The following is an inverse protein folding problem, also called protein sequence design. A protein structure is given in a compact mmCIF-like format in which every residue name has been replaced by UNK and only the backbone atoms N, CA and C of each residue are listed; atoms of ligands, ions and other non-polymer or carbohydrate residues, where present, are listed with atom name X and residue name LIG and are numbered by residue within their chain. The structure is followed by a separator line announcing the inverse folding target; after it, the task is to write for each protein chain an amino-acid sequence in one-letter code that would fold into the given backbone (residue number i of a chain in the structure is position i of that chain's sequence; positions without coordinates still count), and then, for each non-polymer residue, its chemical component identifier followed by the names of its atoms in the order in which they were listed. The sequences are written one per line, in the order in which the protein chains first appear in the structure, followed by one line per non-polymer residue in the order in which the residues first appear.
data_IF_818535599540
#
_entry.id   IF_818535599540
#
_cell.length_a   1.000
_cell.length_b   1.000
_cell.length_c   1.000
_cell.angle_alpha   90.00
_cell.angle_beta   90.00
_cell.angle_gamma   90.00
#
_symmetry.space_group_name_H-M   'P 1'
#
loop_
_entity.id
_entity.type
_entity.pdbx_description
1 polymer ?
#
# COMPACT_ATOMS: atom_id res chain seq x y z
N UNK A 1 -7.54 -12.25 -3.79
CA UNK A 1 -7.60 -12.44 -5.59
C UNK A 1 -6.19 -12.50 -5.54
N UNK A 2 -5.50 -13.29 -5.49
CA UNK A 2 -4.05 -13.97 -5.82
C UNK A 2 -3.98 -13.83 -7.02
N UNK A 3 -4.34 -13.82 -8.26
CA UNK A 3 -4.52 -13.46 -9.66
C UNK A 3 -5.49 -13.45 -10.55
N UNK A 4 -4.97 -12.52 -11.83
CA UNK A 4 -5.85 -12.36 -13.11
C UNK A 4 -5.32 -12.70 -13.97
N UNK A 5 -6.10 -13.17 -15.28
CA UNK A 5 -5.45 -13.02 -16.31
C UNK A 5 -6.62 -12.74 -17.35
N UNK A 6 -6.34 -12.35 -18.79
CA UNK A 6 -7.16 -11.84 -19.47
C UNK A 6 -7.06 -13.14 -20.79
N UNK A 7 -6.10 -14.07 -20.61
CA UNK A 7 -5.61 -15.08 -21.29
C UNK A 7 -5.78 -16.55 -20.94
N UNK A 8 -6.74 -17.59 -21.43
CA UNK A 8 -6.95 -18.70 -21.09
C UNK A 8 -5.49 -20.14 -20.34
N UNK A 9 -4.80 -19.86 -20.62
CA UNK A 9 -3.32 -19.90 -19.90
C UNK A 9 -2.27 -19.16 -19.27
N UNK A 10 -2.62 -18.91 -18.15
CA UNK A 10 -1.89 -18.63 -17.10
C UNK A 10 -0.69 -19.01 -15.77
N UNK A 11 -0.46 -18.74 -15.27
CA UNK A 11 0.31 -19.32 -14.01
C UNK A 11 0.16 -18.66 -12.60
N UNK A 12 0.26 -19.05 -11.56
CA UNK A 12 -0.34 -18.46 -10.14
C UNK A 12 0.39 -18.71 -9.34
N UNK A 13 1.20 -18.01 -8.54
CA UNK A 13 2.00 -18.47 -7.33
C UNK A 13 0.87 -18.08 -6.35
N UNK A 14 1.26 -19.38 -5.59
CA UNK A 14 0.07 -19.43 -4.19
C UNK A 14 0.61 -18.27 -3.06
N UNK A 15 0.01 -18.29 -2.85
CA UNK A 15 0.46 -17.45 -0.73
C UNK A 15 0.92 -18.23 0.03
N UNK A 16 1.84 -18.17 0.69
CA UNK A 16 2.19 -19.28 1.68
C UNK A 16 1.53 -18.83 2.52
N UNK A 17 1.13 -19.85 3.89
CA UNK A 17 0.95 -19.61 4.72
C UNK A 17 1.45 -20.60 6.20
N UNK A 18 0.93 -19.90 7.85
CA UNK A 18 1.77 -20.74 8.88
C UNK A 18 1.11 -22.09 8.86
N UNK A 19 0.92 -23.08 10.50
CA UNK A 19 0.21 -23.97 10.32
C UNK A 19 -1.11 -24.13 10.23
N UNK A 20 -2.02 -22.69 10.16
CA UNK A 20 -2.95 -22.31 10.38
C UNK A 20 -3.36 -22.05 9.16
N UNK A 21 -2.90 -21.17 8.18
CA UNK A 21 -3.52 -20.27 7.17
C UNK A 21 -2.65 -20.82 5.73
N UNK A 22 -1.78 -22.25 5.89
CA UNK A 22 -0.99 -22.73 4.78
C UNK A 22 -2.44 -23.50 4.10
N UNK A 23 -3.49 -24.04 4.57
CA UNK A 23 -4.27 -24.51 3.46
C UNK A 23 -5.79 -23.35 2.55
N UNK A 24 -5.70 -23.33 1.76
CA UNK A 24 -5.61 -22.33 0.58
C UNK A 24 -7.25 -23.31 -0.17
N UNK A 25 -8.29 -22.63 0.21
CA UNK A 25 -9.60 -23.03 -1.23
C UNK A 25 -9.34 -22.69 -2.26
N UNK A 26 -9.10 -23.22 -3.28
CA UNK A 26 -8.73 -22.66 -4.57
C UNK A 26 -10.09 -22.50 -5.41
N UNK A 27 -10.23 -21.33 -5.60
CA UNK A 27 -11.83 -21.05 -6.16
C UNK A 27 -11.38 -20.31 -7.37
N UNK A 28 -11.39 -20.87 -8.78
CA UNK A 28 -11.07 -19.86 -10.38
C UNK A 28 -12.59 -19.56 -10.46
N UNK A 29 -12.57 -18.21 -10.94
CA UNK A 29 -13.69 -16.96 -11.45
C UNK A 29 -13.19 -16.70 -12.69
N UNK A 30 -14.30 -17.53 -13.74
CA UNK A 30 -14.00 -17.10 -14.97
C UNK A 30 -15.02 -16.02 -15.39
N UNK A 31 -14.49 -14.95 -15.71
CA UNK A 31 -15.41 -13.44 -15.86
C UNK A 31 -15.29 -13.57 -17.27
N UNK A 32 -16.70 -12.96 -18.38
CA UNK A 32 -17.41 -12.58 -19.12
C UNK A 32 -17.04 -11.31 -19.50
N UNK A 33 -17.01 -9.77 -20.24
CA UNK A 33 -17.54 -8.74 -20.56
C UNK A 33 -18.58 -8.08 -19.96
N UNK A 34 -20.03 -9.34 -20.12
CA UNK A 34 -20.89 -8.59 -19.73
C UNK A 34 -21.15 -9.06 -17.92
N UNK A 35 -20.34 -9.45 -17.26
CA UNK A 35 -20.67 -9.76 -16.12
C UNK A 35 -21.07 -11.11 -15.65
N UNK A 36 -20.71 -12.24 -16.49
CA UNK A 36 -21.25 -13.52 -16.36
C UNK A 36 -20.44 -14.05 -15.55
N UNK A 37 -20.54 -14.78 -14.46
CA UNK A 37 -19.86 -15.63 -13.58
C UNK A 37 -19.64 -16.97 -13.62
N UNK A 38 -18.51 -18.19 -13.78
CA UNK A 38 -18.57 -19.33 -13.98
C UNK A 38 -17.42 -19.22 -12.48
N UNK A 39 -17.70 -20.11 -11.47
CA UNK A 39 -16.63 -20.85 -10.89
C UNK A 39 -16.40 -22.13 -10.91
N UNK A 40 -15.32 -22.29 -11.07
CA UNK A 40 -14.34 -24.03 -10.10
C UNK A 40 -14.12 -23.74 -9.35
N UNK A 41 -14.50 -24.69 -7.98
CA UNK A 41 -13.96 -25.13 -6.98
C UNK A 41 -12.96 -26.35 -7.25
N UNK A 42 -11.61 -26.07 -6.84
CA UNK A 42 -10.06 -27.03 -6.82
C UNK A 42 -10.17 -27.64 -5.72
N UNK A 43 -9.89 -28.56 -5.60
CA UNK A 43 -8.98 -28.97 -4.67
C UNK A 43 -7.98 -28.00 -3.91
N UNK A 44 -8.24 -28.66 -2.71
CA UNK A 44 -7.08 -27.36 -1.53
C UNK A 44 -5.83 -27.92 -1.59
N UNK A 45 -5.06 -26.79 -1.23
CA UNK A 45 -3.22 -27.18 -1.15
C UNK A 45 -3.08 -26.29 0.09
N UNK A 46 -1.71 -27.14 0.57
CA UNK A 46 -1.16 -26.60 1.40
C UNK A 46 0.07 -25.92 1.28
N UNK A 47 0.64 -24.17 0.96
CA UNK A 47 1.66 -23.76 0.89
C UNK A 47 2.15 -23.42 2.37
N UNK A 48 3.75 -23.84 1.88
CA UNK A 48 4.64 -23.58 3.16
C UNK A 48 5.48 -22.67 2.92
N UNK A 49 6.20 -21.33 3.76
CA UNK A 49 7.00 -20.41 3.57
C UNK A 49 7.45 -21.17 2.79
N UNK A 50 8.96 -20.63 1.81
CA UNK A 50 10.14 -21.43 1.64
C UNK A 50 11.13 -19.97 2.51
N UNK A 51 11.49 -20.29 3.65
CA UNK A 51 12.18 -19.62 4.57
C UNK A 51 13.79 -18.97 4.52
N UNK A 52 14.31 -20.24 3.26
CA UNK A 52 15.84 -20.50 3.06
C UNK A 52 15.62 -19.61 2.11
N UNK A 53 15.22 -19.45 0.78
CA UNK A 53 15.08 -18.62 -0.12
C UNK A 53 14.88 -17.46 0.17
N UNK A 54 14.22 -16.73 1.30
CA UNK A 54 13.52 -15.14 1.15
C UNK A 54 15.20 -14.99 2.45
N UNK A 55 15.78 -15.75 3.39
CA UNK A 55 16.72 -14.65 4.21
C UNK A 55 17.74 -15.10 3.39
N UNK A 56 18.12 -16.11 2.12
CA UNK A 56 19.28 -15.88 1.53
C UNK A 56 19.09 -14.29 0.56
N UNK A 57 17.97 -14.42 -0.09
CA UNK A 57 17.41 -12.56 -0.47
C UNK A 57 18.36 -11.49 0.61
N UNK A 58 17.38 -11.84 1.53
CA UNK A 58 18.16 -10.18 2.83
C UNK A 58 19.65 -10.56 3.03
N UNK A 59 20.69 -11.83 3.14
CA UNK A 59 21.68 -11.61 3.52
C UNK A 59 22.20 -11.68 1.87
N UNK A 60 21.95 -11.97 1.07
CA UNK A 60 22.79 -11.49 -0.49
C UNK A 60 22.20 -9.90 -0.47
N UNK A 61 21.36 -9.07 -0.38
CA UNK A 61 21.22 -7.68 -0.41
C UNK A 61 22.13 -6.96 0.45
N UNK A 62 21.99 -7.74 1.86
CA UNK A 62 23.01 -6.82 2.67
C UNK A 62 24.27 -6.83 2.90
N UNK A 63 25.02 -7.83 2.14
CA UNK A 63 26.61 -8.20 1.86
C UNK A 63 26.82 -7.51 0.38
N UNK A 64 26.49 -6.65 0.10
CA UNK A 64 26.83 -5.31 -0.79
C UNK A 64 27.83 -6.32 -1.72
N UNK A 65 27.79 -7.25 -2.09
CA UNK A 65 28.50 -8.46 -3.07
C UNK A 65 27.40 -8.45 -4.30
N UNK A 66 28.75 -8.95 -5.22
CA UNK A 66 28.53 -9.18 -6.77
C UNK A 66 28.08 -10.39 -6.86
N UNK A 67 27.15 -11.07 -6.10
CA UNK A 67 26.83 -12.64 -6.13
C UNK A 67 25.18 -12.08 -5.84
N UNK A 68 24.73 -11.53 -5.96
CA UNK A 68 23.10 -11.21 -6.24
C UNK A 68 22.38 -11.93 -7.78
N UNK A 69 23.32 -12.23 -8.45
CA UNK A 69 22.92 -12.99 -9.41
C UNK A 69 22.80 -14.14 -9.67
N UNK A 70 22.61 -14.99 -8.42
CA UNK A 70 22.05 -15.93 -8.36
C UNK A 70 21.45 -16.37 -7.25
N UNK A 71 21.10 -15.61 -6.55
CA UNK A 71 19.35 -15.47 -6.11
C UNK A 71 18.74 -16.00 -7.11
N UNK A 72 17.95 -17.25 -6.91
CA UNK A 72 16.53 -17.61 -7.64
C UNK A 72 15.57 -16.27 -7.51
N UNK A 73 15.38 -15.27 -6.70
CA UNK A 73 14.34 -14.48 -6.77
C UNK A 73 14.77 -13.36 -7.42
N UNK A 74 16.41 -12.87 -7.56
CA UNK A 74 16.47 -11.94 -8.23
C UNK A 74 16.86 -11.92 -9.87
N UNK A 75 16.75 -13.55 -10.02
CA UNK A 75 16.38 -14.05 -11.23
C UNK A 75 15.33 -14.01 -11.66
N UNK A 76 14.31 -14.39 -10.87
CA UNK A 76 12.85 -14.55 -11.32
C UNK A 76 12.51 -12.92 -11.46
N UNK A 77 12.58 -11.89 -10.64
CA UNK A 77 12.80 -10.46 -11.11
C UNK A 77 13.21 -9.88 -12.05
N UNK A 78 14.03 -10.40 -12.89
CA UNK A 78 15.00 -10.03 -13.71
C UNK A 78 14.57 -10.30 -14.96
N UNK A 79 14.31 -11.60 -15.25
CA UNK A 79 13.70 -12.40 -16.13
C UNK A 79 12.32 -13.19 -16.06
N UNK A 80 12.18 -12.94 -15.22
CA UNK A 80 9.83 -13.17 -15.20
C UNK A 80 9.31 -12.17 -15.96
N UNK A 81 8.12 -12.89 -16.31
CA UNK A 81 6.99 -11.90 -16.95
C UNK A 81 6.32 -11.00 -15.98
N UNK A 82 5.62 -9.96 -15.93
CA UNK A 82 5.00 -9.57 -14.99
C UNK A 82 4.35 -9.61 -14.37
N UNK A 83 3.42 -10.66 -14.32
CA UNK A 83 3.05 -11.35 -13.96
C UNK A 83 3.71 -11.85 -12.68
N UNK A 84 4.53 -12.80 -13.00
CA UNK A 84 4.80 -14.01 -11.89
C UNK A 84 6.09 -12.44 -10.97
N UNK A 85 6.67 -11.90 -11.89
CA UNK A 85 7.34 -10.35 -10.76
C UNK A 85 6.31 -9.85 -9.78
N UNK A 86 5.29 -9.25 -10.60
CA UNK A 86 4.33 -8.85 -9.43
C UNK A 86 4.06 -9.86 -8.52
N UNK A 87 3.64 -11.26 -8.96
CA UNK A 87 3.11 -11.82 -7.78
C UNK A 87 4.54 -12.09 -6.74
N UNK A 88 5.77 -12.45 -7.02
CA UNK A 88 6.97 -12.83 -6.40
C UNK A 88 6.85 -11.31 -5.50
N UNK A 89 6.90 -10.21 -5.85
CA UNK A 89 7.19 -8.80 -5.08
C UNK A 89 6.17 -8.61 -3.83
N UNK A 90 5.13 -9.12 -4.08
CA UNK A 90 3.47 -8.85 -3.37
C UNK A 90 3.76 -10.14 -2.23
N UNK A 91 4.67 -11.35 -2.86
CA UNK A 91 4.50 -12.71 -1.45
C UNK A 91 5.56 -12.08 -0.92
N UNK A 92 7.14 -11.63 -1.61
CA UNK A 92 7.79 -11.25 -0.73
C UNK A 92 7.61 -9.95 0.24
N UNK A 93 6.59 -9.03 -0.18
CA UNK A 93 6.68 -8.24 0.89
C UNK A 93 5.37 -8.55 2.25
N UNK A 94 4.65 -9.35 1.86
CA UNK A 94 3.68 -9.89 2.59
C UNK A 94 4.59 -10.95 3.96
N UNK A 95 5.93 -11.18 3.71
CA UNK A 95 6.57 -12.13 4.45
C UNK A 95 7.43 -11.31 5.25
N UNK A 96 7.71 -10.17 5.04
CA UNK A 96 8.47 -8.95 5.50
C UNK A 96 7.62 -7.82 6.36
N UNK A 97 6.15 -8.13 6.01
CA UNK A 97 5.24 -7.58 6.77
C UNK A 97 4.93 -8.47 7.98
N UNK A 98 4.35 -9.45 7.71
CA UNK A 98 4.37 -10.65 8.75
C UNK A 98 5.83 -10.43 9.99
N UNK A 99 6.89 -10.44 9.36
CA UNK A 99 8.42 -10.38 10.04
C UNK A 99 8.54 -9.05 10.65
N UNK A 100 7.91 -7.96 10.20
CA UNK A 100 7.98 -6.75 11.05
C UNK A 100 7.03 -6.99 11.90
N UNK A 101 6.07 -7.05 12.10
CA UNK A 101 4.79 -7.61 13.18
C UNK A 101 4.82 -8.38 13.88
N UNK A 102 6.29 -9.54 13.99
CA UNK A 102 6.81 -10.35 14.58
C UNK A 102 7.59 -9.38 15.80
N UNK A 103 8.81 -8.97 15.20
CA UNK A 103 9.81 -8.01 15.13
C UNK A 103 9.27 -6.94 16.16
N UNK A 104 8.01 -6.62 16.26
CA UNK A 104 7.50 -4.97 17.23
C UNK A 104 7.20 -5.77 17.94
N UNK A 105 6.23 -6.76 18.28
CA UNK A 105 5.69 -7.79 19.08
C UNK A 105 6.94 -7.95 20.14
N UNK A 106 7.97 -8.81 19.17
CA UNK A 106 8.98 -9.31 20.26
C UNK A 106 10.10 -7.69 20.98
N UNK A 107 9.76 -6.91 20.17
CA UNK A 107 10.53 -5.38 20.74
C UNK A 107 9.37 -5.08 22.35
N UNK A 108 8.84 -5.09 21.83
CA UNK A 108 7.49 -4.89 23.03
C UNK A 108 7.69 -5.52 24.29
N UNK A 109 7.70 -6.83 23.79
CA UNK A 109 7.92 -8.14 25.39
C UNK A 109 9.36 -8.18 25.94
N UNK A 110 10.21 -7.49 24.65
CA UNK A 110 11.76 -6.85 25.48
C UNK A 110 11.69 -5.81 26.51
N UNK A 111 10.22 -4.93 26.33
CA UNK A 111 10.72 -3.57 27.07
C UNK A 111 10.40 -2.24 26.49
N UNK A 112 9.99 -2.64 25.23
CA UNK A 112 10.53 -1.27 23.95
C UNK A 112 8.75 -0.09 24.22
N UNK A 113 8.91 0.55 24.48
CA UNK A 113 7.37 1.21 24.39
C UNK A 113 6.83 1.03 23.12
N UNK A 114 5.48 0.66 22.92
CA UNK A 114 4.78 0.77 21.62
C UNK A 114 4.91 2.37 20.83
N UNK A 115 4.78 3.16 21.43
CA UNK A 115 4.91 4.76 20.69
C UNK A 115 5.90 4.98 20.34
N UNK A 116 7.12 4.06 20.63
CA UNK A 116 8.19 4.94 20.22
C UNK A 116 8.67 3.87 18.59
N UNK A 117 8.08 3.32 18.55
CA UNK A 117 8.39 2.16 16.72
C UNK A 117 7.18 2.22 15.93
N UNK A 118 5.98 2.64 16.84
CA UNK A 118 4.72 2.67 15.82
C UNK A 118 4.04 3.79 15.29
N UNK A 119 3.73 3.50 14.09
CA UNK A 119 2.60 4.75 13.36
C UNK A 119 1.61 3.61 13.64
N UNK A 120 0.46 4.28 14.41
CA UNK A 120 -0.87 4.01 14.40
C UNK A 120 -1.82 3.94 13.51
N UNK A 121 -2.36 2.70 12.95
CA UNK A 121 -3.86 2.97 12.16
C UNK A 121 -4.98 3.55 12.27
N UNK A 122 -5.86 3.69 11.99
CA UNK A 122 -7.04 4.68 11.60
C UNK A 122 -8.12 4.05 12.65
N UNK A 123 -8.04 2.78 13.22
CA UNK A 123 -8.85 2.50 14.09
C UNK A 123 -8.04 2.05 15.68
N UNK A 124 -6.47 2.44 15.95
CA UNK A 124 -6.11 1.48 16.81
C UNK A 124 -6.31 2.77 18.18
N UNK A 125 -6.52 2.25 19.27
CA UNK A 125 -6.22 2.98 20.21
C UNK A 125 -5.13 3.61 21.02
N UNK A 126 -4.96 4.80 21.01
CA UNK A 126 -4.01 5.63 21.90
C UNK A 126 -3.31 4.81 22.89
N UNK A 127 -1.55 4.28 22.67
CA UNK A 127 -0.92 3.48 23.62
C UNK A 127 -0.04 4.21 24.35
N UNK A 128 -0.65 4.50 25.48
CA UNK A 128 -0.21 5.45 26.11
C UNK A 128 1.31 4.63 27.14
N UNK A 129 2.31 5.19 27.00
CA UNK A 129 3.84 4.61 27.36
C UNK A 129 4.25 4.70 28.52
N UNK A 130 3.60 4.31 29.72
CA UNK A 130 4.73 4.59 30.90
C UNK A 130 6.23 4.27 30.39
N UNK A 131 6.56 5.45 31.00
CA UNK A 131 8.43 5.59 31.18
C UNK A 131 8.93 4.25 32.17
N UNK A 132 8.87 3.33 31.65
CA UNK A 132 10.20 2.65 32.45
C UNK A 132 11.97 2.65 31.36
N UNK A 133 12.68 2.75 32.07
CA UNK A 133 14.19 2.17 31.46
C UNK A 133 14.25 1.30 30.26
N UNK A 134 14.36 2.22 29.34
CA UNK A 134 14.72 1.58 27.99
C UNK A 134 16.09 0.29 27.78
N UNK A 135 15.40 -0.49 27.46
CA UNK A 135 16.12 -1.82 26.94
C UNK A 135 17.24 -1.47 25.51
N UNK A 136 18.32 -0.88 25.90
CA UNK A 136 19.17 -0.55 25.02
C UNK A 136 19.81 -1.75 23.74
N UNK A 137 19.78 -2.85 24.64
CA UNK A 137 20.15 -3.95 23.78
C UNK A 137 19.13 -4.16 22.82
N UNK A 138 17.88 -4.56 23.39
CA UNK A 138 16.69 -4.52 22.77
C UNK A 138 16.78 -3.96 21.47
N UNK A 139 16.69 -2.53 21.59
CA UNK A 139 16.33 -1.32 20.55
C UNK A 139 17.44 -1.46 19.60
N UNK A 140 18.96 -1.84 20.08
CA UNK A 140 20.02 -1.99 19.10
C UNK A 140 19.81 -3.52 18.34
N UNK A 141 19.04 -4.35 18.61
CA UNK A 141 18.62 -5.86 17.98
C UNK A 141 17.42 -5.22 16.49
N UNK A 142 16.49 -4.51 17.32
CA UNK A 142 15.56 -4.13 16.83
C UNK A 142 15.85 -3.35 15.21
N UNK A 143 16.70 -1.80 15.76
CA UNK A 143 17.50 -1.02 14.98
C UNK A 143 17.77 -1.67 13.51
N UNK A 144 18.76 -2.91 14.12
CA UNK A 144 19.36 -3.63 13.15
C UNK A 144 18.58 -4.60 12.21
N UNK A 145 17.36 -5.15 12.76
CA UNK A 145 16.41 -5.95 11.75
C UNK A 145 15.57 -4.56 10.81
N UNK A 146 15.19 -3.61 11.73
CA UNK A 146 14.57 -2.47 10.64
C UNK A 146 15.24 -1.86 9.58
N UNK A 147 16.62 -1.97 9.58
CA UNK A 147 17.51 -1.19 9.04
C UNK A 147 17.52 -1.93 7.51
N UNK A 148 17.80 -3.43 8.03
CA UNK A 148 18.03 -4.70 7.39
C UNK A 148 16.99 -4.62 6.34
N UNK A 149 15.56 -4.81 6.98
CA UNK A 149 14.73 -4.44 6.03
C UNK A 149 14.20 -3.37 5.17
N UNK A 150 14.29 -1.86 5.74
CA UNK A 150 14.05 -1.08 5.12
C UNK A 150 15.22 -1.11 3.64
N UNK A 151 16.17 -1.92 3.72
CA UNK A 151 17.61 -1.91 2.97
C UNK A 151 16.50 -2.81 1.33
N UNK A 152 16.23 -3.83 1.73
CA UNK A 152 15.15 -4.99 0.69
C UNK A 152 13.72 -3.80 0.32
N UNK A 153 13.10 -3.11 1.07
CA UNK A 153 12.46 -2.41 0.37
C UNK A 153 12.81 -1.01 -0.48
N UNK A 154 13.32 -0.27 -0.06
CA UNK A 154 14.19 0.31 -0.92
C UNK A 154 14.46 -0.30 -2.26
N UNK A 155 15.53 -1.43 -2.63
CA UNK A 155 15.48 -2.23 -3.42
C UNK A 155 14.17 -2.87 -4.38
N UNK A 156 13.27 -3.07 -3.59
CA UNK A 156 12.21 -3.57 -4.36
C UNK A 156 11.06 -2.19 -4.82
N UNK A 157 11.10 -1.32 -3.92
CA UNK A 157 9.98 0.15 -4.50
C UNK A 157 10.89 0.52 -5.94
N UNK A 158 12.56 0.88 -5.62
CA UNK A 158 13.06 1.14 -7.08
C UNK A 158 12.88 0.09 -8.14
N UNK A 159 13.24 -1.20 -7.86
CA UNK A 159 12.35 -2.36 -8.77
C UNK A 159 11.24 -1.91 -9.78
N UNK A 160 9.83 -2.12 -8.73
CA UNK A 160 8.79 -1.56 -9.27
C UNK A 160 8.67 -0.51 -9.43
N UNK A 161 9.32 0.35 -10.12
CA UNK A 161 9.70 2.14 -10.40
C UNK A 161 10.32 1.53 -12.10
N UNK A 162 10.46 0.43 -12.64
CA UNK A 162 11.59 0.16 -14.01
C UNK A 162 10.22 -1.08 -15.04
N UNK A 163 9.67 -1.60 -13.64
CA UNK A 163 8.22 -1.77 -14.74
C UNK A 163 7.31 -1.10 -15.69
N UNK A 164 7.15 -1.87 -16.69
CA UNK A 164 6.23 -1.09 -17.47
C UNK A 164 4.95 -1.18 -17.52
N UNK A 165 3.91 -0.14 -18.21
CA UNK A 165 2.37 -0.17 -17.25
C UNK A 165 1.70 -0.48 -18.98
N UNK A 166 1.46 -1.47 -19.18
CA UNK A 166 0.56 -1.97 -20.30
C UNK A 166 -0.40 -2.45 -20.55
N UNK A 167 -0.91 -2.94 -19.26
CA UNK A 167 -2.29 -3.45 -19.21
C UNK A 167 -2.44 -3.08 -17.92
N UNK A 168 -3.96 -3.57 -17.65
CA UNK A 168 -5.33 -3.78 -16.72
C UNK A 168 -4.49 -4.42 -15.48
N UNK A 169 -4.05 -5.54 -16.33
CA UNK A 169 -3.12 -6.35 -15.04
C UNK A 169 -1.72 -5.90 -14.59
N UNK A 170 -1.26 -5.06 -15.36
CA UNK A 170 0.21 -4.58 -15.11
C UNK A 170 -0.28 -3.72 -13.85
N UNK A 171 -1.10 -2.84 -13.95
CA UNK A 171 -1.76 -1.84 -13.29
C UNK A 171 -2.09 -2.60 -12.09
N UNK A 172 -2.94 -3.14 -11.89
CA UNK A 172 -2.94 -4.73 -10.75
C UNK A 172 -2.57 -5.15 -9.99
N UNK A 173 -1.54 -5.56 -10.75
CA UNK A 173 -0.58 -6.10 -9.91
C UNK A 173 0.68 -5.66 -9.34
N UNK A 174 1.25 -4.28 -10.03
CA UNK A 174 2.01 -3.66 -9.58
C UNK A 174 1.50 -2.18 -8.63
N UNK A 175 -0.04 -2.23 -8.37
CA UNK A 175 -0.28 -1.38 -7.76
C UNK A 175 -0.55 -2.42 -5.92
N UNK A 176 -1.19 -3.18 -6.59
CA UNK A 176 -1.29 -4.89 -5.38
C UNK A 176 0.33 -5.00 -4.80
N UNK A 177 1.61 -4.73 -5.53
CA UNK A 177 3.25 -5.16 -5.17
C UNK A 177 3.06 -3.62 -4.00
N UNK A 178 2.74 -2.78 -4.70
CA UNK A 178 3.49 -1.62 -3.93
C UNK A 178 2.47 -1.18 -2.74
N UNK A 179 0.99 -1.22 -2.67
CA UNK A 179 0.15 -1.59 -1.65
C UNK A 179 1.22 -2.39 -0.19
N UNK A 180 1.78 -3.70 -0.70
CA UNK A 180 2.39 -4.53 0.11
C UNK A 180 3.34 -4.74 0.53
N UNK A 181 4.55 -4.05 -0.41
CA UNK A 181 5.83 -3.44 -0.04
C UNK A 181 5.57 -1.81 0.90
N UNK A 182 4.74 -1.09 1.03
CA UNK A 182 5.13 0.24 1.48
C UNK A 182 3.86 0.02 2.87
N UNK A 183 3.21 -1.50 2.91
CA UNK A 183 2.71 -1.56 4.64
C UNK A 183 3.18 -1.21 5.72
N UNK A 184 4.46 -1.82 5.84
CA UNK A 184 5.51 -1.50 6.75
C UNK A 184 5.89 0.25 6.74
N UNK A 185 5.21 1.14 7.22
CA UNK A 185 5.47 2.06 7.20
C UNK A 185 6.95 2.59 7.58
N UNK A 186 7.21 2.24 8.92
CA UNK A 186 8.20 2.28 9.69
C UNK A 186 9.76 1.85 9.18
N UNK A 187 9.70 1.46 7.89
CA UNK A 187 10.59 0.50 6.98
C UNK A 187 11.27 1.34 5.66
N UNK A 188 10.18 2.50 5.59
CA UNK A 188 10.24 3.51 3.89
C UNK A 188 11.35 4.43 4.18
N UNK A 189 12.44 4.79 3.60
CA UNK A 189 12.97 5.62 3.55
C UNK A 189 12.53 6.70 2.71
N UNK A 190 12.79 8.09 3.13
CA UNK A 190 12.65 9.33 2.02
C UNK A 190 12.66 9.16 0.90
N UNK A 191 14.16 8.22 -0.06
CA UNK A 191 14.18 8.16 -1.23
C UNK A 191 12.78 7.26 -1.65
N UNK A 192 12.46 5.82 -0.82
CA UNK A 192 11.53 4.82 -1.17
C UNK A 192 10.25 5.44 -1.22
N UNK A 193 9.93 5.92 -0.39
CA UNK A 193 8.62 7.10 -0.16
C UNK A 193 8.58 7.85 -1.66
N UNK A 194 9.53 8.84 -1.96
CA UNK A 194 9.48 9.73 -3.27
C UNK A 194 9.14 8.64 -4.57
N UNK A 195 9.23 7.19 -4.55
CA UNK A 195 9.79 6.53 -5.53
C UNK A 195 8.44 5.97 -5.61
N UNK A 196 7.92 5.57 -4.72
CA UNK A 196 6.74 4.99 -4.57
C UNK A 196 5.19 5.85 -4.78
N UNK A 197 5.37 6.91 -4.10
CA UNK A 197 4.56 7.88 -4.70
C UNK A 197 4.14 8.35 -6.10
N UNK A 198 5.46 9.03 -6.78
CA UNK A 198 5.78 8.91 -8.01
C UNK A 198 4.97 7.75 -9.01
N UNK A 199 5.40 6.50 -8.74
CA UNK A 199 4.99 5.60 -8.79
C UNK A 199 3.47 5.13 -8.68
N UNK A 200 2.77 5.24 -7.76
CA UNK A 200 1.69 5.30 -7.48
C UNK A 200 1.27 5.98 -7.96
N UNK A 201 1.28 7.58 -8.57
CA UNK A 201 1.09 8.58 -9.17
C UNK A 201 0.90 7.94 -10.70
N UNK A 202 1.53 7.20 -11.88
CA UNK A 202 1.76 7.00 -12.90
C UNK A 202 0.73 6.03 -13.10
N UNK A 203 0.57 5.02 -11.90
CA UNK A 203 -0.28 3.46 -12.20
C UNK A 203 -1.50 4.43 -11.76
N UNK A 204 -1.95 5.32 -11.21
CA UNK A 204 -3.35 6.01 -11.11
C UNK A 204 -3.74 6.68 -12.66
N UNK A 205 -2.62 7.47 -12.88
CA UNK A 205 -2.94 7.89 -14.78
C UNK A 205 -2.84 6.97 -15.11
N UNK A 206 -2.61 6.06 -15.64
CA UNK A 206 -3.10 4.62 -16.15
C UNK A 206 -4.37 3.74 -16.08
N UNK A 207 -4.41 4.43 -14.56
CA UNK A 207 -6.12 3.47 -14.42
C UNK A 207 -6.79 4.55 -14.98
N UNK A 208 -6.51 5.83 -14.79
CA UNK A 208 -7.76 6.41 -15.33
C UNK A 208 -7.51 6.75 -16.90
N UNK A 209 -6.77 6.81 -17.54
CA UNK A 209 -6.50 6.45 -19.03
C UNK A 209 -7.32 5.35 -19.70
N UNK A 210 -7.28 4.43 -18.30
CA UNK A 210 -8.01 3.14 -18.68
C UNK A 210 -9.14 2.84 -18.79
N UNK A 211 -9.55 3.58 -17.54
CA UNK A 211 -10.90 3.33 -16.71
C UNK A 211 -12.78 2.98 -17.76
N UNK A 212 -12.49 3.43 -18.77
CA UNK A 212 -13.42 3.03 -19.91
C UNK A 212 -13.72 1.88 -20.58
N UNK A 213 -12.43 1.34 -20.24
CA UNK A 213 -11.79 0.20 -21.02
C UNK A 213 -11.73 -0.98 -20.08
N UNK A 214 -12.32 -0.81 -19.12
CA UNK A 214 -11.49 -2.10 -17.93
C UNK A 214 -12.78 -2.51 -17.31
N UNK A 215 -13.14 -3.35 -16.75
CA UNK A 215 -14.46 -3.92 -16.00
C UNK A 215 -14.12 -3.01 -14.71
N UNK A 216 -15.27 -3.19 -13.95
CA UNK A 216 -14.93 -2.22 -12.71
C UNK A 216 -14.59 -2.87 -11.49
N UNK A 217 -14.71 -3.76 -11.58
CA UNK A 217 -14.23 -4.75 -10.46
C UNK A 217 -12.48 -4.53 -10.58
N UNK A 218 -11.95 -4.85 -11.83
CA UNK A 218 -10.76 -4.47 -12.38
C UNK A 218 -10.34 -2.99 -11.96
N UNK A 219 -11.10 -2.30 -12.40
CA UNK A 219 -10.97 -0.80 -11.62
C UNK A 219 -10.93 -0.47 -9.61
N UNK A 220 -11.66 -1.14 -9.25
CA UNK A 220 -12.20 -1.04 -8.32
C UNK A 220 -10.93 -1.55 -7.34
N UNK A 221 -10.17 -2.86 -8.01
CA UNK A 221 -8.79 -3.63 -6.79
C UNK A 221 -8.09 -2.59 -7.10
N UNK A 222 -7.76 -2.48 -8.33
CA UNK A 222 -6.66 -1.10 -8.79
C UNK A 222 -7.03 -0.02 -7.43
N UNK A 223 -7.81 0.66 -7.56
CA UNK A 223 -7.95 1.92 -7.04
C UNK A 223 -7.87 1.52 -5.60
N UNK A 224 -8.38 0.16 -4.81
CA UNK A 224 -8.05 0.22 -3.46
C UNK A 224 -6.83 -0.24 -3.13
N UNK A 225 -5.60 -0.54 -4.39
CA UNK A 225 -4.76 -0.83 -3.80
C UNK A 225 -3.78 0.78 -3.76
N UNK A 226 -4.24 1.15 -5.01
CA UNK A 226 -3.25 1.83 -4.63
C UNK A 226 -3.97 3.60 -4.17
N UNK A 227 -4.76 3.59 -3.62
CA UNK A 227 -5.42 4.40 -2.49
C UNK A 227 -4.62 3.62 -1.17
N UNK A 228 -4.60 2.67 -0.93
CA UNK A 228 -3.42 2.00 0.44
C UNK A 228 -2.09 2.67 0.28
N UNK A 229 -1.83 2.18 -1.09
CA UNK A 229 0.14 2.78 -1.39
C UNK A 229 0.08 4.18 -0.79
N UNK A 230 -1.28 5.09 -1.73
CA UNK A 230 -1.24 6.57 -1.26
C UNK A 230 -1.03 6.62 0.10
N UNK A 231 -2.59 6.16 1.07
CA UNK A 231 -2.30 5.82 2.60
C UNK A 231 -0.90 5.70 3.08
N UNK A 232 -0.37 4.57 2.87
CA UNK A 232 1.00 3.88 3.32
C UNK A 232 2.10 5.28 3.73
N UNK A 233 2.05 5.79 1.97
CA UNK A 233 3.29 6.72 2.25
C UNK A 233 2.99 7.86 2.77
N UNK A 234 1.54 8.41 2.95
CA UNK A 234 1.45 9.38 3.33
C UNK A 234 2.22 9.40 4.81
N UNK A 235 1.67 8.15 5.66
CA UNK A 235 1.84 8.04 7.05
C UNK A 235 2.74 7.67 7.47
N UNK A 236 3.64 7.02 6.64
CA UNK A 236 5.04 7.05 6.57
C UNK A 236 6.23 8.08 6.84
N UNK A 237 5.90 9.05 5.62
CA UNK A 237 6.46 10.71 6.09
C UNK A 237 5.95 11.27 7.38
N UNK A 238 5.31 10.88 7.72
CA UNK A 238 4.70 11.76 8.96
C UNK A 238 5.14 10.73 10.11
N UNK A 239 6.10 10.02 10.23
CA UNK A 239 6.42 9.27 11.64
C UNK A 239 7.81 9.90 11.62
N UNK A 240 8.75 10.35 10.72
CA UNK A 240 10.21 10.56 11.21
C UNK A 240 10.04 12.12 11.77
N UNK A 241 8.58 12.96 11.23
CA UNK A 241 8.34 14.31 11.79
C UNK A 241 8.07 14.44 12.57
N UNK A 242 7.33 13.12 13.13
CA UNK A 242 6.51 13.06 14.81
C UNK A 242 7.48 12.78 15.62
N UNK A 243 8.51 12.47 15.51
CA UNK A 243 9.43 11.41 16.56
C UNK A 243 9.22 10.57 16.70
N UNK A 244 7.95 9.65 15.78
CA UNK A 244 7.32 8.44 16.43
C UNK A 244 8.25 7.31 15.17
N UNK A 245 8.90 7.11 14.49
CA UNK A 245 9.56 6.17 13.52
C UNK A 245 11.62 6.66 14.20
N UNK A 246 12.26 6.31 14.37
CA UNK A 246 13.54 6.05 14.28
C UNK A 246 14.22 6.33 12.50
N UNK A 247 14.99 7.36 12.72
CA UNK A 247 15.64 7.44 11.28
C UNK A 247 16.09 6.28 11.17
N UNK A 248 16.17 5.75 9.72
CA UNK A 248 16.99 4.49 8.89
C UNK A 248 18.46 5.38 8.40
N UNK A 249 19.17 4.21 8.74
CA UNK A 249 20.68 4.58 8.83
C UNK A 249 20.73 4.85 7.07
N UNK A 250 20.10 4.29 5.99
CA UNK A 250 20.16 4.79 4.74
C UNK A 250 19.81 6.43 4.49
N UNK A 251 18.81 6.81 5.02
CA UNK A 251 18.62 8.30 5.04
C UNK A 251 19.65 8.96 5.81
N UNK A 252 20.15 8.71 6.63
CA UNK A 252 21.56 9.09 7.39
C UNK A 252 22.06 8.92 6.79
N UNK A 253 22.80 8.31 5.94
CA UNK A 253 24.28 8.29 5.06
C UNK A 253 23.68 8.80 4.20
N UNK A 254 22.63 9.46 2.89
CA UNK A 254 22.32 9.85 2.48
C UNK A 254 22.01 11.49 2.94
N UNK A 255 21.62 11.70 3.93
CA UNK A 255 21.70 13.20 4.42
C UNK A 255 23.18 13.69 4.93
N UNK A 256 24.38 12.54 5.42
CA UNK A 256 25.21 12.96 5.38
C UNK A 256 26.39 12.87 4.49
N UNK A 257 26.02 12.75 3.17
CA UNK A 257 26.59 12.73 1.91
C UNK A 257 26.97 14.47 1.63
N UNK A 258 28.37 14.68 1.37
CA UNK A 258 28.30 16.45 1.30
C UNK A 258 27.82 16.96 0.41
N UNK A 259 26.48 17.81 0.57
CA UNK A 259 26.16 18.63 -0.73
C UNK A 259 26.87 19.18 -1.23
N UNK A 260 26.44 19.55 -2.80
CA UNK A 260 26.73 20.91 -3.43
C UNK A 260 26.45 21.95 -2.87
N UNK A 261 25.52 21.39 -2.03
CA UNK A 261 25.02 23.25 -1.58
C UNK A 261 24.70 22.92 -0.01
N UNK A 262 25.08 23.71 0.88
CA UNK A 262 25.34 23.19 1.79
C UNK A 262 24.09 23.49 3.18
N UNK A 263 22.93 23.65 2.48
CA UNK A 263 22.20 24.53 3.79
C UNK A 263 20.65 23.80 3.54
N UNK A 264 20.54 22.39 3.26
CA UNK A 264 19.39 21.25 3.26
C UNK A 264 19.94 20.39 4.67
N UNK A 265 19.32 20.76 6.10
CA UNK A 265 19.21 19.73 7.07
C UNK A 265 18.33 18.97 6.82
N UNK A 266 18.20 17.68 7.42
CA UNK A 266 17.27 16.41 7.36
C UNK A 266 15.72 16.86 7.49
N UNK A 267 15.61 17.70 8.52
CA UNK A 267 14.26 18.14 8.83
C UNK A 267 13.59 18.62 7.62
N UNK A 268 14.36 19.85 7.11
CA UNK A 268 14.17 20.38 5.40
C UNK A 268 13.90 19.39 4.96
N UNK A 269 14.74 18.73 4.32
CA UNK A 269 14.25 17.34 3.60
C UNK A 269 13.46 16.29 3.21
N UNK A 270 13.13 16.57 4.54
CA UNK A 270 11.41 15.57 5.29
C UNK A 270 10.09 17.04 5.05
N UNK A 271 10.30 17.66 5.67
CA UNK A 271 9.22 18.56 5.12
C UNK A 271 9.06 19.10 3.62
N UNK A 272 9.63 19.49 2.73
CA UNK A 272 9.74 19.37 1.52
C UNK A 272 9.39 17.86 0.54
N UNK A 273 9.75 17.01 1.12
CA UNK A 273 9.46 15.42 0.32
C UNK A 273 7.44 15.33 0.89
N UNK A 274 7.17 15.95 2.16
CA UNK A 274 5.69 15.47 2.59
C UNK A 274 5.23 16.44 2.33
N UNK A 275 5.20 17.75 1.64
CA UNK A 275 4.68 18.37 0.76
C UNK A 275 4.61 18.21 -0.85
N UNK A 276 5.30 17.72 -1.30
CA UNK A 276 5.74 16.82 -2.13
C UNK A 276 4.47 15.88 -2.67
N UNK A 277 4.59 14.72 -1.16
CA UNK A 277 3.65 13.76 -1.19
C UNK A 277 2.11 13.82 -1.09
N UNK A 278 2.10 15.01 -0.46
CA UNK A 278 0.63 15.35 -0.12
C UNK A 278 -0.72 15.59 -1.30
N UNK A 279 0.60 16.51 -2.14
CA UNK A 279 -0.25 16.87 -3.99
C UNK A 279 -0.09 15.69 -4.57
N UNK A 280 0.93 14.90 -4.62
CA UNK A 280 0.77 14.00 -5.26
C UNK A 280 -0.40 12.54 -4.62
N UNK A 281 -0.47 12.49 -3.36
CA UNK A 281 -1.26 12.02 -2.99
C UNK A 281 -3.15 12.58 -3.09
N UNK A 282 -2.76 13.95 -3.25
CA UNK A 282 -4.42 14.39 -3.36
C UNK A 282 -4.95 14.50 -4.49
N UNK A 283 -3.97 14.37 -5.91
CA UNK A 283 -3.91 14.03 -7.47
C UNK A 283 -4.28 12.24 -7.66
N UNK A 284 -3.52 11.74 -6.74
CA UNK A 284 -3.89 10.19 -7.21
C UNK A 284 -5.39 9.76 -6.74
N UNK A 285 -5.86 10.50 -5.42
CA UNK A 285 -7.21 10.30 -4.96
C UNK A 285 -8.49 10.92 -5.85
N UNK A 286 -7.95 12.29 -6.46
CA UNK A 286 -9.00 12.27 -7.66
C UNK A 286 -8.56 11.64 -8.99
N UNK A 287 -7.99 11.40 -9.36
CA UNK A 287 -7.78 10.13 -11.05
C UNK A 287 -7.98 9.25 -10.41
N UNK A 288 -8.31 8.56 -9.10
CA UNK A 288 -9.28 7.36 -8.62
C UNK A 288 -10.80 7.23 -8.21
N UNK A 289 -10.88 8.63 -7.80
CA UNK A 289 -12.34 9.60 -7.83
C UNK A 289 -12.73 9.12 -9.09
N UNK A 290 -12.33 9.72 -10.06
CA UNK A 290 -12.42 9.79 -11.53
C UNK A 290 -12.86 8.40 -12.04
N UNK A 291 -11.80 7.70 -12.02
CA UNK A 291 -12.08 6.58 -12.77
C UNK A 291 -13.19 5.92 -11.86
N UNK A 292 -13.26 5.46 -10.73
CA UNK A 292 -14.54 5.17 -10.05
C UNK A 292 -15.79 5.55 -10.45
N UNK A 293 -15.90 6.14 -10.46
CA UNK A 293 -17.39 7.58 -10.84
C UNK A 293 -17.85 7.32 -12.30
N UNK A 294 -16.70 6.50 -13.09
CA UNK A 294 -17.44 6.05 -14.32
C UNK A 294 -18.20 5.31 -14.69
N UNK A 295 -18.06 4.24 -13.52
CA UNK A 295 -18.52 3.03 -13.39
C UNK A 295 -20.03 2.98 -12.37
N UNK A 296 -19.83 3.92 -11.77
CA UNK A 296 -21.25 4.35 -10.85
C UNK A 296 -22.21 4.92 -11.77
N UNK A 297 -23.22 4.53 -11.29
CA UNK A 297 -24.75 4.88 -11.75
C UNK A 297 -25.73 5.81 -10.87
N UNK A 298 -26.39 5.77 -11.24
CA UNK A 298 -27.27 6.99 -10.21
C UNK A 298 -27.99 5.39 -8.61
N UNK A 299 -27.70 6.24 -7.55
CA UNK A 299 -28.20 5.00 -6.90
C UNK A 299 -27.14 4.38 -6.46
N UNK A 300 -26.17 4.03 -7.16
CA UNK A 300 -24.93 2.97 -6.44
C UNK A 300 -23.84 3.48 -5.55
N UNK A 301 -22.82 2.76 -5.10
CA UNK A 301 -21.73 3.40 -4.15
C UNK A 301 -20.94 2.19 -4.38
N UNK A 302 -19.36 3.13 -4.13
CA UNK A 302 -18.36 2.21 -4.01
C UNK A 302 -18.21 2.59 -2.53
N UNK A 303 -17.79 1.16 -1.91
CA UNK A 303 -16.79 1.59 -0.71
C UNK A 303 -15.28 1.08 -0.37
N UNK A 304 -14.34 1.89 -0.36
CA UNK A 304 -13.06 0.90 -0.03
C UNK A 304 -12.53 1.45 1.81
N UNK A 305 -12.83 0.26 2.24
CA UNK A 305 -12.23 0.13 3.60
C UNK A 305 -10.80 -0.48 3.40
N UNK A 306 -9.73 0.33 4.17
CA UNK A 306 -8.90 -0.89 4.38
C UNK A 306 -8.42 -0.44 5.59
N UNK A 307 -6.99 -0.66 6.27
CA UNK A 307 -6.08 -0.57 7.66
C UNK A 307 -6.28 0.54 7.88
N UNK A 308 -5.83 1.22 6.89
CA UNK A 308 -5.42 2.73 6.87
C UNK A 308 -6.30 3.96 6.01
N UNK A 309 -7.58 3.17 5.32
CA UNK A 309 -8.20 4.37 4.64
C UNK A 309 -9.47 4.17 4.59
N UNK A 310 -10.31 4.84 4.78
CA UNK A 310 -11.85 5.00 4.85
C UNK A 310 -12.46 5.66 3.34
N UNK A 311 -13.10 5.32 2.48
CA UNK A 311 -13.44 6.16 1.26
C UNK A 311 -14.73 5.51 0.70
N UNK A 312 -15.85 6.47 0.72
CA UNK A 312 -17.06 6.02 0.21
C UNK A 312 -17.31 7.17 -1.06
N UNK A 313 -17.77 6.51 -2.01
CA UNK A 313 -18.21 7.10 -3.21
C UNK A 313 -19.47 6.80 -3.47
N UNK A 314 -20.39 7.52 -3.59
CA UNK A 314 -21.89 7.82 -3.79
C UNK A 314 -22.52 8.76 -4.75
N UNK A 315 -22.95 8.29 -6.10
CA UNK A 315 -23.67 8.62 -7.23
C UNK A 315 -25.29 8.80 -7.01
N UNK A 316 -25.62 10.15 -6.84
CA UNK A 316 -27.19 10.30 -6.46
C UNK A 316 -27.22 10.98 -7.44
N UNK A 317 -28.94 11.25 -7.37
CA UNK A 317 -29.79 12.26 -8.43
C UNK A 317 -30.67 12.34 -7.55
N UNK A 318 -30.35 14.47 -7.03
CA UNK A 318 -31.37 14.68 -6.18
C UNK A 318 -31.01 16.11 -6.56
N UNK A 319 -32.44 17.12 -6.36
CA UNK A 319 -32.32 18.45 -5.66
C UNK A 319 -31.45 19.23 -4.95
N UNK A 320 -31.37 18.00 -3.73
CA UNK A 320 -30.85 18.67 -2.84
C UNK A 320 -30.21 17.69 -1.75
N UNK A 321 -29.22 18.27 -1.15
CA UNK A 321 -28.61 17.15 -0.06
C UNK A 321 -28.80 17.68 1.02
N UNK A 322 -30.20 18.78 1.61
CA UNK A 322 -30.26 19.19 2.85
C UNK A 322 -30.61 17.93 3.46
N UNK A 323 -29.98 18.10 5.17
CA UNK A 323 -30.51 17.14 6.78
C UNK A 323 -30.21 15.37 5.65
N UNK A 324 -29.08 15.27 4.87
CA UNK A 324 -28.39 14.14 4.64
C UNK A 324 -27.40 13.70 5.71
N UNK A 325 -27.91 12.26 6.39
CA UNK A 325 -27.01 11.62 6.72
C UNK A 325 -26.15 10.57 6.02
N UNK A 326 -24.82 10.76 5.96
CA UNK A 326 -24.04 9.69 5.24
C UNK A 326 -22.82 8.58 6.60
N UNK A 327 -23.60 7.60 6.61
CA UNK A 327 -23.00 6.83 8.00
C UNK A 327 -21.30 6.14 7.27
N UNK A 328 -20.61 6.05 8.01
CA UNK A 328 -19.53 5.93 8.10
C UNK A 328 -18.85 4.42 8.69
N UNK A 329 -17.46 4.09 8.89
CA UNK A 329 -17.18 3.29 9.67
C UNK A 329 -17.06 3.30 11.46
N UNK A 330 -17.68 2.73 12.36
CA UNK A 330 -17.01 2.27 13.56
C UNK A 330 -18.61 3.68 14.16
N UNK A 331 -19.40 3.56 13.42
CA UNK A 331 -20.82 4.43 14.06
C UNK A 331 -20.15 6.22 13.86
N UNK A 332 -19.49 6.56 13.43
CA UNK A 332 -19.71 7.96 12.82
C UNK A 332 -20.29 8.55 11.66
N UNK A 333 -20.87 9.59 11.77
CA UNK A 333 -21.78 10.29 10.73
C UNK A 333 -21.53 11.52 9.86
N UNK A 334 -21.61 11.48 8.75
CA UNK A 334 -21.46 12.50 8.68
C UNK A 334 -23.03 13.80 8.45
N UNK A 335 -23.54 14.54 8.68
CA UNK A 335 -24.23 15.23 8.81
C UNK A 335 -24.50 16.57 7.48
N UNK A 336 -24.92 16.51 6.68
CA UNK A 336 -25.39 17.50 5.67
C UNK A 336 -25.97 18.38 6.33
N UNK A 337 -25.75 20.25 6.43
CA UNK A 337 -27.05 21.00 7.20
C UNK A 337 -28.16 21.13 6.29
N UNK A 338 -28.95 21.47 6.84
CA UNK A 338 -30.45 21.49 6.33
C UNK A 338 -30.60 22.89 5.55
N UNK A 339 -29.17 23.82 5.42
CA UNK A 339 -29.35 25.06 4.80
C UNK A 339 -28.28 24.62 3.66
N UNK A 340 -27.95 23.74 3.02
CA UNK A 340 -26.64 23.40 2.06
C UNK A 340 -27.42 23.55 0.98
N UNK A 341 -27.12 24.68 0.28
CA UNK A 341 -28.13 25.37 -1.32
C UNK A 341 -27.16 24.76 -2.28
N UNK A 342 -27.40 23.47 -3.32
CA UNK A 342 -27.22 23.47 -4.35
C UNK A 342 -27.65 24.06 -5.44
N UNK A 343 -27.23 24.68 -6.23
CA UNK A 343 -28.12 26.07 -7.29
C UNK A 343 -27.98 24.83 -8.48
N UNK A 344 -28.38 23.83 -8.48
CA UNK A 344 -28.12 22.64 -9.24
C UNK A 344 -29.71 22.61 -10.27
N UNK A 345 -29.67 22.84 -11.73
CA UNK A 345 -30.41 22.44 -12.60
C UNK A 345 -31.36 21.03 -12.11
N UNK A 346 -32.31 20.57 -12.43
CA UNK A 346 -33.31 19.55 -12.63
C UNK A 346 -32.92 17.93 -12.69
N UNK A 347 -31.88 17.99 -13.73
CA UNK A 347 -31.44 16.61 -14.08
C UNK A 347 -29.68 16.30 -13.47
N UNK A 348 -29.14 17.08 -12.41
CA UNK A 348 -28.02 17.46 -12.41
C UNK A 348 -27.66 15.87 -11.53
N UNK A 349 -26.54 14.98 -11.63
CA UNK A 349 -25.89 13.98 -10.76
C UNK A 349 -25.10 14.79 -10.10
N UNK A 350 -24.91 13.93 -8.72
CA UNK A 350 -24.16 14.71 -7.64
C UNK A 350 -23.34 13.51 -7.39
N UNK A 351 -22.03 13.62 -7.48
CA UNK A 351 -20.74 12.56 -6.92
C UNK A 351 -20.60 13.16 -5.66
N UNK A 352 -20.89 12.32 -4.64
CA UNK A 352 -20.64 12.59 -3.38
C UNK A 352 -19.01 11.56 -2.85
N UNK A 353 -18.06 12.58 -2.34
CA UNK A 353 -16.92 11.47 -2.15
C UNK A 353 -16.53 12.27 -0.63
N UNK A 354 -16.71 11.01 0.37
CA UNK A 354 -16.29 11.21 1.36
C UNK A 354 -14.77 10.41 1.70
N UNK A 355 -13.40 10.36 2.18
CA UNK A 355 -12.24 10.09 2.55
C UNK A 355 -12.00 10.35 3.69
N UNK A 356 -11.51 9.44 4.46
CA UNK A 356 -10.67 10.06 5.73
C UNK A 356 -9.26 9.23 5.30
N UNK A 357 -8.31 10.08 5.80
CA UNK A 357 -6.69 9.17 5.50
C UNK A 357 -6.55 9.17 6.76
N UNK A 358 -5.25 7.92 7.40
CA UNK A 358 -4.77 8.43 8.77
C UNK A 358 -3.97 9.59 8.57
N UNK A 359 -3.93 10.49 8.80
CA UNK A 359 -3.36 11.42 9.29
C UNK A 359 -3.24 11.95 10.69
N UNK A 360 -2.68 11.51 11.48
CA UNK A 360 -2.88 11.87 12.75
C UNK A 360 -1.72 13.24 13.17
#
# INVERSE_FOLDING_TARGET
MIAYSSVSYYQVRLPSGDNQISLLNIVISIRDLLDCVVEVNMSSVHVIVDYITTNDLLTSLQSSSSVLTNNLIVQLLSSGNQNIVGQIITAIAQQFNQMNSENIDQAISSGIPAATILVSSLGSSSLQGNSTSFNESALTEYNKILNAQANLRDYLITFTSDLLITTSNSIKLQSSALAQITQSTNQLTRAALSIASNRCYQLSLALSSMATQIPYEDAQIAANQLIQCASNVLTAVNGPLQERTSTLDLDYSRANMVPTDYDTDLESAWSNTTNQINSQVTSIISLITSSLNIHLNIGQNSIINTSQTYMSLETISTQSLSNRIVKQIENAQFHIPSDFNLNTNDNSSISLRVSFFNII
#
